data_IF_503545026729
#
_entry.id   IF_503545026729
#
_cell.length_a   1.000
_cell.length_b   1.000
_cell.length_c   1.000
_cell.angle_alpha   90.00
_cell.angle_beta   90.00
_cell.angle_gamma   90.00
#
_symmetry.space_group_name_H-M   'P 1'
#
loop_
_entity.id
_entity.type
_entity.pdbx_description
1 polymer ?
#
# COMPACT_ATOMS: atom_id res chain seq x y z
N UNK A 1 -4.33 -0.25 -24.10
CA UNK A 1 -3.93 -0.61 -22.04
C UNK A 1 -2.53 -1.05 -21.94
N UNK A 2 -1.86 -0.13 -21.76
CA UNK A 2 -0.51 -0.69 -21.37
C UNK A 2 -0.20 -1.90 -20.94
N UNK A 3 0.88 -2.63 -20.78
CA UNK A 3 0.78 -3.89 -20.63
C UNK A 3 1.47 -3.95 -18.92
N UNK A 4 1.08 -4.91 -18.22
CA UNK A 4 1.39 -5.11 -16.89
C UNK A 4 2.79 -4.33 -16.71
N UNK A 5 4.12 -5.18 -16.89
CA UNK A 5 4.96 -4.19 -16.88
C UNK A 5 5.59 -3.14 -16.19
N UNK A 6 5.11 -2.48 -17.66
CA UNK A 6 4.90 -0.67 -17.69
C UNK A 6 4.05 -0.02 -17.03
N UNK A 7 2.97 -0.58 -16.65
CA UNK A 7 1.72 -0.58 -15.49
C UNK A 7 2.49 -0.14 -14.07
N UNK A 8 3.17 -1.75 -13.54
CA UNK A 8 3.71 -1.95 -12.34
C UNK A 8 5.32 -0.95 -11.91
N UNK A 9 5.64 -0.70 -13.68
CA UNK A 9 6.80 0.35 -13.67
C UNK A 9 6.50 1.80 -13.05
N UNK A 10 5.39 2.20 -13.82
CA UNK A 10 4.59 3.10 -13.37
C UNK A 10 3.85 3.77 -12.19
N UNK A 11 3.95 2.78 -11.43
CA UNK A 11 3.43 2.92 -9.86
C UNK A 11 4.56 2.55 -9.09
N UNK A 12 6.30 2.90 -9.26
CA UNK A 12 7.04 2.34 -9.02
C UNK A 12 7.13 3.63 -7.43
N UNK A 13 7.98 3.00 -5.91
CA UNK A 13 7.34 3.82 -4.99
C UNK A 13 5.83 4.49 -4.60
N UNK A 14 5.10 4.14 -4.88
CA UNK A 14 3.87 4.22 -4.58
C UNK A 14 3.18 3.07 -3.32
N UNK A 15 3.78 2.15 -3.34
CA UNK A 15 3.56 0.58 -2.79
C UNK A 15 2.05 -0.15 -2.90
N UNK A 16 1.70 -0.89 -2.52
CA UNK A 16 0.14 -1.86 -2.64
C UNK A 16 0.27 -1.78 -3.55
N UNK A 17 1.36 -2.89 -4.64
CA UNK A 17 1.01 -2.82 -6.45
C UNK A 17 0.12 -3.57 -6.21
N UNK A 18 -0.89 -4.51 -5.66
CA UNK A 18 -2.14 -4.82 -5.59
C UNK A 18 -3.04 -3.83 -6.33
N UNK A 19 -2.81 -2.45 -5.95
CA UNK A 19 -4.34 -1.45 -6.64
C UNK A 19 -3.81 -1.25 -8.25
N UNK A 20 -2.38 -1.05 -9.17
CA UNK A 20 -2.58 -0.82 -10.58
C UNK A 20 -2.97 -2.32 -11.08
N UNK A 21 -3.00 -3.08 -10.38
CA UNK A 21 -3.57 -4.80 -11.45
C UNK A 21 -4.64 -4.36 -10.96
N UNK A 22 -5.36 -3.50 -10.33
CA UNK A 22 -6.81 -3.72 -9.83
C UNK A 22 -7.32 -2.59 -11.05
N UNK A 23 -6.66 -1.70 -10.98
CA UNK A 23 -7.23 -0.51 -12.02
C UNK A 23 -7.06 -1.11 -13.69
N UNK A 24 -6.26 -2.06 -13.56
CA UNK A 24 -6.01 -2.62 -15.06
C UNK A 24 -6.93 -3.43 -15.72
N UNK A 25 -7.81 -4.31 -14.28
CA UNK A 25 -8.76 -5.27 -14.09
C UNK A 25 -10.21 -4.81 -14.24
N UNK A 26 -10.10 -3.48 -13.49
CA UNK A 26 -11.32 -2.79 -13.50
C UNK A 26 -11.57 -1.86 -14.85
N UNK A 27 -10.01 -1.25 -15.68
CA UNK A 27 -10.08 -0.61 -16.56
C UNK A 27 -10.77 -1.88 -17.77
N UNK A 28 -10.69 -3.04 -18.00
CA UNK A 28 -11.28 -4.16 -18.80
C UNK A 28 -12.60 -4.34 -18.49
N UNK A 29 -12.78 -4.59 -17.55
CA UNK A 29 -14.59 -4.64 -17.13
C UNK A 29 -15.43 -3.77 -17.17
N UNK A 30 -14.72 -2.43 -17.18
CA UNK A 30 -15.40 -1.02 -17.82
C UNK A 30 -15.71 -1.01 -19.18
N UNK A 31 -15.05 -1.28 -20.03
CA UNK A 31 -15.05 -1.33 -21.45
C UNK A 31 -15.62 -2.92 -21.66
N UNK A 32 -15.74 -3.90 -21.20
CA UNK A 32 -15.96 -5.20 -21.64
C UNK A 32 -17.68 -5.02 -21.30
N UNK A 33 -17.96 -4.38 -19.86
CA UNK A 33 -19.31 -4.97 -19.33
C UNK A 33 -20.41 -3.74 -19.40
N UNK A 34 -19.28 -2.61 -19.27
CA UNK A 34 -20.23 -1.17 -19.01
C UNK A 34 -20.14 -0.14 -19.97
N UNK A 35 -19.44 -0.85 -21.26
CA UNK A 35 -19.14 -0.18 -22.25
C UNK A 35 -18.29 1.39 -22.73
N UNK A 36 -17.59 1.09 -21.53
CA UNK A 36 -16.33 2.14 -21.36
C UNK A 36 -17.00 3.57 -20.58
N UNK A 37 -17.91 3.18 -19.81
CA UNK A 37 -18.20 3.84 -19.12
C UNK A 37 -18.31 3.50 -17.48
N UNK A 38 -18.02 4.94 -16.54
CA UNK A 38 -17.92 3.91 -15.53
C UNK A 38 -19.02 3.70 -14.38
N UNK A 39 -19.84 2.79 -14.11
CA UNK A 39 -20.94 2.42 -13.54
C UNK A 39 -21.18 3.82 -12.50
N UNK A 40 -22.38 4.58 -11.94
CA UNK A 40 -22.38 5.82 -11.37
C UNK A 40 -23.68 5.02 -9.96
N UNK A 41 -23.54 3.74 -9.85
CA UNK A 41 -24.54 3.28 -8.56
C UNK A 41 -24.24 2.31 -8.13
N UNK A 42 -24.11 1.70 -6.46
CA UNK A 42 -23.44 1.14 -5.66
C UNK A 42 -23.49 -0.92 -6.15
N UNK A 43 -24.73 -1.15 -6.97
CA UNK A 43 -24.44 -2.48 -7.56
C UNK A 43 -23.52 -2.23 -8.73
N UNK A 44 -23.43 -1.73 -9.66
CA UNK A 44 -22.70 -1.69 -11.05
C UNK A 44 -21.16 -1.47 -9.92
N UNK A 45 -20.79 -1.01 -9.13
CA UNK A 45 -19.54 -0.60 -8.19
C UNK A 45 -19.21 -2.06 -7.98
N UNK A 46 -19.98 -2.39 -6.69
CA UNK A 46 -19.81 -3.86 -6.59
C UNK A 46 -19.54 -5.06 -7.23
N UNK A 47 -20.17 -5.16 -8.42
CA UNK A 47 -19.38 -5.89 -9.32
C UNK A 47 -18.23 -5.79 -10.22
N UNK A 48 -16.77 -4.52 -9.91
CA UNK A 48 -15.81 -4.23 -10.20
C UNK A 48 -15.11 -5.24 -9.49
N UNK A 49 -14.34 -5.36 -9.58
CA UNK A 49 -13.33 -6.58 -9.10
C UNK A 49 -12.48 -5.42 -7.60
N UNK A 50 -12.63 -5.64 -6.43
CA UNK A 50 -11.86 -5.26 -5.71
C UNK A 50 -11.82 -3.72 -4.89
N UNK A 51 -13.43 -3.80 -5.52
CA UNK A 51 -14.02 -2.30 -5.53
C UNK A 51 -15.00 -2.57 -3.95
N UNK A 52 -14.35 -2.47 -2.72
CA UNK A 52 -15.23 -2.16 -1.82
C UNK A 52 -15.79 -1.42 -1.24
N UNK A 53 -16.57 -1.24 0.31
CA UNK A 53 -17.40 0.06 0.58
C UNK A 53 -16.90 1.34 0.72
N UNK A 54 -15.65 1.71 0.84
CA UNK A 54 -15.17 2.86 1.40
C UNK A 54 -14.69 3.20 -0.13
N UNK A 55 -14.29 2.47 -1.22
CA UNK A 55 -13.95 2.88 -3.03
C UNK A 55 -15.10 3.37 -3.24
N UNK A 56 -16.24 2.06 -2.93
CA UNK A 56 -17.54 2.78 -3.85
C UNK A 56 -17.88 4.23 -3.56
N UNK A 57 -18.11 3.98 -2.03
CA UNK A 57 -19.00 5.32 -1.16
C UNK A 57 -17.89 6.48 -1.74
N UNK A 58 -16.80 6.52 -2.17
CA UNK A 58 -15.89 7.48 -2.54
C UNK A 58 -15.90 7.78 -3.86
N UNK A 59 -16.32 6.75 -4.46
CA UNK A 59 -16.20 7.24 -6.17
C UNK A 59 -18.10 7.32 -6.24
N UNK A 60 -19.44 7.39 -5.73
CA UNK A 60 -20.27 7.65 -5.94
C UNK A 60 -19.98 9.04 -5.29
N UNK A 61 -19.47 9.57 -4.21
CA UNK A 61 -19.31 10.88 -3.33
C UNK A 61 -18.72 12.10 -4.27
N UNK A 62 -17.86 11.38 -4.53
CA UNK A 62 -16.60 12.09 -4.93
C UNK A 62 -16.91 12.54 -6.67
N UNK A 63 -16.69 11.31 -6.91
CA UNK A 63 -17.36 11.57 -8.37
C UNK A 63 -18.38 12.23 -9.13
N UNK A 64 -19.38 11.38 -8.18
CA UNK A 64 -20.95 11.62 -8.71
C UNK A 64 -21.72 12.27 -7.67
N UNK A 65 -20.73 13.00 -6.82
CA UNK A 65 -22.17 13.81 -5.64
C UNK A 65 -23.79 12.80 -5.44
N UNK A 66 -23.57 11.55 -5.68
CA UNK A 66 -23.98 10.93 -4.72
C UNK A 66 -24.46 10.89 -3.40
N UNK A 67 -25.37 10.80 -2.62
CA UNK A 67 -25.48 10.41 -1.34
C UNK A 67 -24.75 8.48 -1.05
N UNK A 68 -23.60 8.77 -0.61
CA UNK A 68 -22.81 7.85 -0.19
C UNK A 68 -21.87 8.19 1.13
N UNK A 69 -22.09 7.48 2.10
CA UNK A 69 -20.29 7.36 2.98
C UNK A 69 -19.49 6.79 2.87
N UNK A 70 -18.43 7.70 3.64
CA UNK A 70 -17.21 7.00 3.17
C UNK A 70 -17.36 6.83 4.90
N UNK A 71 -15.97 5.77 5.29
CA UNK A 71 -15.31 5.71 6.77
C UNK A 71 -13.77 5.07 6.37
N UNK A 72 -13.08 5.65 6.35
CA UNK A 72 -11.45 5.79 6.90
C UNK A 72 -10.82 6.00 8.29
N UNK A 73 -9.74 6.00 8.43
CA UNK A 73 -9.00 6.66 9.86
C UNK A 73 -9.48 7.43 10.07
N UNK A 74 -9.55 8.89 9.58
CA UNK A 74 -10.19 10.01 10.06
C UNK A 74 -11.27 10.33 10.37
N UNK A 75 -12.18 9.93 9.49
CA UNK A 75 -13.58 9.86 9.96
C UNK A 75 -14.28 8.83 10.89
N UNK A 76 -13.76 7.71 11.14
CA UNK A 76 -13.74 6.33 12.53
C UNK A 76 -13.29 7.36 13.21
N UNK A 77 -12.02 8.39 12.97
CA UNK A 77 -11.84 8.92 14.31
C UNK A 77 -12.46 10.00 14.78
N UNK A 78 -13.20 11.02 13.76
CA UNK A 78 -14.19 12.08 13.83
C UNK A 78 -15.35 11.60 14.49
N UNK A 79 -16.37 10.27 13.64
CA UNK A 79 -17.00 9.74 14.65
C UNK A 79 -17.26 9.25 15.74
N UNK A 80 -16.24 8.14 15.78
CA UNK A 80 -15.97 7.75 17.08
C UNK A 80 -15.79 9.36 18.56
N UNK A 81 -15.08 10.15 18.07
CA UNK A 81 -14.95 11.26 19.04
C UNK A 81 -16.43 11.72 18.93
N UNK A 82 -16.86 12.38 18.07
CA UNK A 82 -18.38 13.08 18.41
C UNK A 82 -19.30 12.59 19.25
N UNK A 83 -19.43 11.11 19.00
CA UNK A 83 -20.58 9.67 19.65
C UNK A 83 -19.83 9.65 21.26
N UNK A 84 -18.49 9.99 21.44
CA UNK A 84 -17.52 9.12 22.47
C UNK A 84 -17.35 7.43 22.38
N UNK A 85 -17.16 6.72 21.36
CA UNK A 85 -17.82 5.67 21.30
C UNK A 85 -16.60 4.85 21.43
N UNK A 86 -16.46 4.14 22.38
CA UNK A 86 -15.64 3.25 23.38
C UNK A 86 -15.58 2.08 22.46
N UNK A 87 -16.32 1.05 21.76
CA UNK A 87 -16.06 0.10 21.19
C UNK A 87 -14.75 -0.13 20.18
N UNK A 88 -14.24 -0.93 20.25
CA UNK A 88 -12.75 -1.13 19.20
C UNK A 88 -13.31 -0.70 17.82
N UNK A 89 -12.97 0.61 17.32
CA UNK A 89 -13.24 0.33 15.87
C UNK A 89 -12.76 -0.08 14.40
N UNK A 90 -11.89 -0.97 14.36
CA UNK A 90 -11.88 -2.25 13.70
C UNK A 90 -12.14 -3.78 14.28
N UNK A 91 -13.30 -3.44 15.40
CA UNK A 91 -14.15 -4.53 15.60
C UNK A 91 -15.43 -4.86 14.36
N UNK A 92 -15.96 -6.11 14.28
CA UNK A 92 -17.13 -5.84 13.73
C UNK A 92 -18.53 -5.33 13.93
N UNK A 93 -18.18 -5.25 15.25
CA UNK A 93 -19.94 -4.51 15.42
C UNK A 93 -19.27 -2.63 15.24
N UNK A 94 -18.10 -2.21 15.70
CA UNK A 94 -17.14 -1.20 15.63
C UNK A 94 -17.39 -0.23 14.25
N UNK A 95 -17.30 -1.46 13.04
CA UNK A 95 -17.11 -0.84 11.37
C UNK A 95 -19.27 -0.82 11.49
N UNK A 96 -19.57 -1.91 11.92
CA UNK A 96 -20.95 -1.72 11.77
C UNK A 96 -21.67 -0.10 12.33
N UNK A 97 -21.02 -0.20 13.31
CA UNK A 97 -22.01 1.04 14.10
C UNK A 97 -21.61 2.61 12.94
N UNK A 98 -20.17 2.24 12.78
CA UNK A 98 -19.38 3.52 11.74
C UNK A 98 -19.82 4.17 10.76
N UNK A 99 -20.51 2.93 10.04
CA UNK A 99 -20.35 2.67 8.48
C UNK A 99 -22.45 3.29 8.61
N UNK A 100 -23.16 2.76 10.00
CA UNK A 100 -24.40 3.19 9.99
C UNK A 100 -24.75 4.71 10.40
N UNK A 101 -23.84 5.07 11.20
CA UNK A 101 -23.75 6.22 11.48
C UNK A 101 -22.99 7.35 10.24
N UNK A 102 -21.96 7.19 10.01
CA UNK A 102 -22.13 7.93 8.66
C UNK A 102 -22.91 7.80 7.67
N UNK A 103 -23.51 6.67 7.18
CA UNK A 103 -24.98 6.86 6.57
C UNK A 103 -25.97 7.81 6.83
N UNK A 104 -26.17 8.29 8.19
CA UNK A 104 -27.10 8.80 8.71
C UNK A 104 -26.52 10.20 8.83
N UNK A 105 -25.59 10.82 8.26
CA UNK A 105 -25.26 11.78 8.30
C UNK A 105 -24.62 12.20 7.47
N UNK A 106 -24.49 11.61 6.09
CA UNK A 106 -24.07 12.27 4.62
C UNK A 106 -25.34 13.15 4.13
N UNK A 107 -24.72 14.36 3.42
CA UNK A 107 -25.73 14.75 2.82
C UNK A 107 -26.10 14.69 1.59
N UNK A 108 -27.69 14.54 1.33
CA UNK A 108 -27.69 13.85 0.33
C UNK A 108 -27.75 14.91 -0.91
N UNK A 109 -27.56 15.83 -0.95
CA UNK A 109 -27.74 16.96 -2.17
C UNK A 109 -26.05 17.86 -1.91
N UNK A 110 -25.31 17.38 -1.25
CA UNK A 110 -23.70 17.95 -0.97
C UNK A 110 -23.27 16.98 -0.30
N UNK A 111 -23.05 15.28 -1.39
CA UNK A 111 -22.52 14.34 -0.87
C UNK A 111 -21.16 14.92 -0.92
N UNK A 112 -19.89 15.15 -1.41
CA UNK A 112 -19.11 15.62 -1.65
C UNK A 112 -18.34 16.53 -0.80
N UNK A 113 -19.37 17.51 -0.83
CA UNK A 113 -18.58 18.19 0.52
C UNK A 113 -18.79 18.25 1.75
N UNK A 114 -19.51 16.82 2.04
CA UNK A 114 -19.81 16.42 3.61
C UNK A 114 -18.70 15.46 3.81
N UNK A 115 -18.70 14.50 2.99
CA UNK A 115 -17.70 13.64 2.78
C UNK A 115 -15.74 14.27 2.63
N UNK A 116 -15.80 15.07 2.03
CA UNK A 116 -14.10 15.78 1.95
C UNK A 116 -13.90 16.66 3.34
N UNK A 117 -15.22 17.66 4.15
CA UNK A 117 -15.33 17.98 5.11
C UNK A 117 -15.18 17.25 6.20
N UNK A 118 -15.41 16.36 6.45
CA UNK A 118 -15.31 15.30 7.50
C UNK A 118 -13.84 14.89 7.70
N UNK A 119 -13.68 14.84 6.27
CA UNK A 119 -12.04 14.13 5.96
C UNK A 119 -10.71 14.93 6.61
N UNK A 120 -11.24 16.25 6.27
CA UNK A 120 -10.56 17.68 6.73
C UNK A 120 -10.56 17.86 7.86
N UNK A 121 -11.42 17.79 8.33
CA UNK A 121 -11.56 17.68 9.92
C UNK A 121 -10.63 16.90 10.76
N UNK A 122 -10.72 15.51 10.06
CA UNK A 122 -9.70 14.71 11.03
C UNK A 122 -8.50 14.87 10.32
N UNK A 123 -8.08 15.32 9.46
CA UNK A 123 -6.08 15.55 9.51
C UNK A 123 -6.38 17.33 10.16
N UNK A 124 -6.75 18.22 10.32
CA UNK A 124 -7.22 19.17 10.82
C UNK A 124 -7.34 19.78 12.20
N UNK A 125 -8.42 20.06 12.76
CA UNK A 125 -8.94 20.08 14.19
C UNK A 125 -8.72 18.36 15.00
N UNK A 126 -9.42 17.92 14.27
CA UNK A 126 -9.34 16.39 14.72
C UNK A 126 -8.57 15.36 15.11
N UNK A 127 -7.16 15.48 14.79
CA UNK A 127 -5.77 15.40 14.64
C UNK A 127 -6.14 14.20 15.92
N UNK A 128 -4.60 13.38 15.57
CA UNK A 128 -4.61 12.13 16.32
C UNK A 128 -4.39 12.26 17.85
N UNK A 129 -3.08 13.21 17.86
CA UNK A 129 -2.71 12.94 19.28
C UNK A 129 -3.26 14.30 20.11
N UNK A 130 -3.16 15.52 19.16
CA UNK A 130 -3.42 16.76 19.73
C UNK A 130 -4.72 17.52 19.40
N UNK A 131 -6.23 17.12 19.21
CA UNK A 131 -7.04 17.34 18.53
C UNK A 131 -7.25 19.23 19.16
N UNK A 132 -7.54 19.78 18.09
CA UNK A 132 -7.83 21.58 18.96
C UNK A 132 -9.29 21.91 18.62
N UNK A 133 -9.47 21.91 19.96
CA UNK A 133 -11.24 21.85 20.29
C UNK A 133 -11.65 23.45 20.26
N UNK A 134 -10.42 24.04 20.15
CA UNK A 134 -10.94 25.95 20.09
C UNK A 134 -10.89 26.51 18.69
N UNK A 135 -11.02 25.23 17.48
CA UNK A 135 -11.01 25.69 16.29
C UNK A 135 -12.00 24.83 15.98
N UNK A 136 -12.52 23.75 16.33
CA UNK A 136 -13.04 22.51 15.89
C UNK A 136 -14.39 22.86 15.92
N UNK A 137 -15.26 22.98 13.93
CA UNK A 137 -16.30 23.69 14.33
C UNK A 137 -17.43 22.55 14.71
N UNK A 138 -17.43 21.41 14.96
CA UNK A 138 -18.30 20.79 15.47
C UNK A 138 -17.91 20.49 16.88
N UNK A 139 -17.35 21.14 17.62
CA UNK A 139 -16.87 21.09 18.69
C UNK A 139 -18.32 21.10 19.63
N UNK A 140 -19.78 21.95 19.32
CA UNK A 140 -20.82 21.63 20.44
C UNK A 140 -21.53 20.20 19.85
N UNK A 141 -20.92 19.68 19.28
CA UNK A 141 -21.76 18.39 18.46
C UNK A 141 -20.53 17.20 19.11
N UNK A 142 -19.63 17.40 19.74
CA UNK A 142 -18.61 16.42 20.36
C UNK A 142 -18.76 16.18 21.63
N UNK A 143 -18.61 14.57 22.04
CA UNK A 143 -19.55 14.43 23.26
C UNK A 143 -18.32 13.90 23.53
N UNK A 144 -17.01 13.72 23.27
CA UNK A 144 -15.59 13.02 23.43
C UNK A 144 -15.06 13.84 24.96
N UNK A 145 -15.58 12.62 26.57
CA UNK A 145 -14.87 13.12 27.34
C UNK A 145 -13.13 12.87 27.71
N UNK A 146 -12.85 12.18 26.73
CA UNK A 146 -10.87 12.02 26.91
C UNK A 146 -10.82 11.56 25.13
N UNK A 147 -10.68 12.42 24.10
CA UNK A 147 -10.74 12.44 23.03
C UNK A 147 -9.27 11.44 22.61
N UNK A 148 -8.50 11.82 23.87
CA UNK A 148 -7.33 11.26 22.82
C UNK A 148 -7.23 9.72 23.12
N UNK A 149 -7.86 9.49 23.72
CA UNK A 149 -7.87 7.65 23.84
C UNK A 149 -8.63 7.26 22.89
N UNK A 150 -9.36 8.11 22.12
CA UNK A 150 -10.15 7.46 20.90
C UNK A 150 -10.00 8.07 19.64
N UNK A 151 -10.29 6.86 18.70
CA UNK A 151 -10.75 6.04 18.69
C UNK A 151 -9.81 4.85 19.31
N UNK A 152 -10.77 3.81 19.98
CA UNK A 152 -10.24 2.55 20.61
C UNK A 152 -10.33 1.14 19.32
N UNK A 153 -8.88 1.16 19.11
CA UNK A 153 -8.64 -0.04 18.56
C UNK A 153 -8.24 -1.40 18.93
N UNK A 154 -8.64 -2.74 18.53
CA UNK A 154 -7.90 -3.93 18.72
C UNK A 154 -6.34 -3.68 18.73
N UNK A 155 -5.58 -4.86 19.70
CA UNK A 155 -4.17 -4.49 20.23
C UNK A 155 -3.72 -4.92 18.88
N UNK A 156 -2.87 -4.18 18.10
CA UNK A 156 -1.63 -4.55 16.89
C UNK A 156 -1.23 -5.89 16.66
N UNK A 157 -0.92 -6.47 16.27
CA UNK A 157 -0.14 -7.77 16.13
C UNK A 157 1.09 -7.65 15.92
N UNK A 158 1.93 -8.76 17.08
CA UNK A 158 2.95 -8.21 17.46
C UNK A 158 4.02 -7.97 16.06
N UNK A 159 5.06 -7.10 16.09
CA UNK A 159 5.57 -7.02 14.98
C UNK A 159 6.79 -8.22 15.34
N UNK A 160 6.94 -8.96 13.95
CA UNK A 160 7.71 -10.00 13.65
C UNK A 160 9.02 -9.92 12.85
N UNK A 161 10.45 -9.73 13.28
CA UNK A 161 11.70 -9.34 13.08
C UNK A 161 11.75 -10.55 12.11
N UNK A 162 12.46 -10.58 10.98
CA UNK A 162 12.93 -11.42 10.11
C UNK A 162 14.38 -11.25 9.38
N UNK A 163 15.26 -12.10 8.83
CA UNK A 163 16.41 -11.56 8.10
C UNK A 163 16.00 -12.22 6.87
N UNK A 164 16.50 -11.63 5.69
CA UNK A 164 17.04 -11.62 4.27
C UNK A 164 18.03 -11.56 4.16
N UNK A 165 18.58 -12.83 3.57
CA UNK A 165 20.03 -12.65 2.98
C UNK A 165 20.08 -12.63 1.26
N UNK A 166 20.48 -12.02 0.70
CA UNK A 166 19.84 -11.91 -1.21
C UNK A 166 21.59 -12.25 -1.58
N UNK A 167 21.61 -12.20 -2.79
CA UNK A 167 22.83 -12.34 -3.31
C UNK A 167 22.98 -11.51 -4.60
N UNK A 168 23.84 -10.75 -4.56
CA UNK A 168 24.38 -9.55 -6.03
C UNK A 168 25.58 -10.65 -6.85
N UNK A 169 25.14 -11.28 -7.97
CA UNK A 169 25.90 -11.99 -8.94
C UNK A 169 25.68 -11.53 -10.15
N UNK A 170 27.20 -10.69 -10.72
CA UNK A 170 27.20 -9.81 -11.82
C UNK A 170 28.25 -10.83 -13.02
N UNK A 171 27.29 -11.32 -14.10
CA UNK A 171 28.20 -11.83 -15.12
C UNK A 171 28.43 -10.68 -16.62
N UNK A 172 29.51 -10.55 -16.72
CA UNK A 172 29.87 -9.33 -18.03
C UNK A 172 28.93 -8.64 -17.45
N UNK A 173 28.37 -7.71 -18.32
CA UNK A 173 27.33 -6.33 -18.11
C UNK A 173 25.60 -6.71 -18.01
N UNK A 174 26.16 -7.71 -16.78
CA UNK A 174 24.19 -8.19 -16.53
C UNK A 174 24.43 -8.29 -14.65
N UNK A 175 23.33 -8.41 -14.36
CA UNK A 175 22.97 -9.05 -12.84
C UNK A 175 22.22 -9.83 -12.45
N UNK A 176 22.13 -11.09 -11.99
CA UNK A 176 21.30 -12.07 -11.68
C UNK A 176 20.08 -11.19 -10.69
N UNK A 177 18.81 -11.03 -11.44
CA UNK A 177 17.58 -11.11 -10.71
C UNK A 177 16.76 -12.13 -10.35
N UNK A 178 15.91 -12.47 -10.15
CA UNK A 178 14.56 -12.89 -9.48
C UNK A 178 13.48 -12.13 -9.90
N UNK A 179 12.28 -12.75 -10.63
CA UNK A 179 10.98 -12.47 -10.42
C UNK A 179 9.78 -13.18 -9.69
N UNK A 180 9.66 -12.62 -8.81
CA UNK A 180 8.35 -12.46 -8.12
C UNK A 180 7.36 -13.58 -8.48
N UNK A 181 7.00 -14.64 -8.06
CA UNK A 181 6.11 -15.58 -9.44
C UNK A 181 4.38 -14.81 -8.45
N UNK A 182 3.92 -15.42 -9.46
CA UNK A 182 2.12 -14.80 -9.18
C UNK A 182 1.99 -15.14 -8.22
N UNK A 183 1.16 -14.90 -7.34
CA UNK A 183 0.59 -15.19 -6.38
C UNK A 183 1.07 -14.74 -4.91
N UNK A 184 2.30 -14.69 -4.67
CA UNK A 184 3.24 -13.71 -4.01
C UNK A 184 3.26 -12.30 -4.10
N UNK A 185 3.71 -12.09 -2.87
CA UNK A 185 3.65 -10.34 -2.70
C UNK A 185 5.14 -10.04 -3.63
N UNK A 186 4.52 -9.01 -4.34
CA UNK A 186 5.91 -8.33 -5.76
C UNK A 186 5.62 -8.94 -6.87
N UNK A 187 4.24 -9.57 -7.33
CA UNK A 187 4.56 -10.65 -8.14
C UNK A 187 4.61 -10.47 -9.46
N UNK A 188 5.24 -10.68 -10.38
CA UNK A 188 5.98 -9.71 -11.66
C UNK A 188 7.09 -8.54 -11.38
N UNK A 189 7.30 -8.31 -10.34
CA UNK A 189 7.72 -7.39 -9.89
C UNK A 189 9.64 -7.83 -10.03
N UNK A 190 10.78 -7.36 -9.82
CA UNK A 190 12.27 -8.15 -10.02
C UNK A 190 13.15 -8.16 -8.44
N UNK A 191 13.48 -8.62 -8.34
CA UNK A 191 13.95 -8.22 -6.90
C UNK A 191 15.50 -9.08 -7.00
N UNK A 192 16.67 -9.06 -5.86
CA UNK A 192 17.49 -9.79 -5.68
C UNK A 192 17.72 -11.23 -5.28
N UNK A 193 18.17 -11.94 -5.79
CA UNK A 193 17.97 -12.95 -5.54
C UNK A 193 17.96 -13.64 -4.09
N UNK A 194 17.51 -14.54 -3.30
CA UNK A 194 17.17 -14.64 -2.09
C UNK A 194 17.64 -16.47 -1.76
N UNK A 195 18.68 -16.21 -0.71
CA UNK A 195 19.53 -17.56 -0.30
C UNK A 195 19.79 -18.02 1.09
N UNK A 196 19.45 -19.01 1.54
CA UNK A 196 19.62 -19.12 2.99
C UNK A 196 20.45 -20.47 3.15
N UNK A 197 21.51 -20.32 2.09
CA UNK A 197 22.95 -21.92 2.24
C UNK A 197 24.01 -21.01 2.80
N UNK A 198 24.34 -21.99 3.72
CA UNK A 198 25.58 -21.59 4.57
C UNK A 198 26.65 -21.10 3.77
N UNK A 199 27.28 -21.35 2.53
CA UNK A 199 27.91 -20.59 1.79
C UNK A 199 27.37 -19.17 2.08
N UNK A 200 26.67 -18.92 0.89
CA UNK A 200 26.10 -17.45 1.32
C UNK A 200 25.76 -16.68 2.18
N UNK A 201 25.33 -17.37 3.69
CA UNK A 201 25.50 -16.81 4.92
C UNK A 201 26.98 -16.40 5.31
N UNK A 202 28.45 -17.36 5.34
CA UNK A 202 29.79 -17.02 5.33
C UNK A 202 30.22 -15.96 4.98
N UNK A 203 29.56 -15.68 3.51
CA UNK A 203 29.75 -13.81 3.03
C UNK A 203 29.58 -12.58 3.58
N UNK A 204 30.79 -11.93 3.49
CA UNK A 204 30.75 -10.69 4.17
C UNK A 204 29.43 -10.01 3.24
N UNK A 205 28.45 -9.27 3.83
CA UNK A 205 27.89 -8.55 3.18
C UNK A 205 28.31 -6.97 3.00
N UNK A 206 27.39 -6.70 1.10
CA UNK A 206 28.25 -5.37 0.62
C UNK A 206 27.24 -4.42 1.10
N UNK A 207 25.56 -5.12 1.72
CA UNK A 207 24.92 -3.64 2.39
C UNK A 207 24.09 -4.41 3.15
N UNK A 208 23.52 -3.50 3.81
CA UNK A 208 22.61 -3.75 5.04
C UNK A 208 21.53 -2.76 4.78
N UNK A 209 19.95 -3.47 4.63
CA UNK A 209 19.16 -2.20 4.97
C UNK A 209 17.92 -2.86 6.11
N UNK A 210 17.15 -1.97 6.57
CA UNK A 210 15.94 -2.50 7.65
C UNK A 210 14.70 -1.79 6.62
N UNK A 211 13.88 -2.18 6.64
CA UNK A 211 12.48 -1.43 6.14
C UNK A 211 11.39 -2.68 6.71
N UNK A 212 10.45 -2.09 7.13
CA UNK A 212 8.86 -1.91 7.46
C UNK A 212 8.30 -2.77 6.49
N UNK A 213 7.22 -4.45 6.47
CA UNK A 213 6.56 -4.45 5.46
C UNK A 213 5.12 -4.91 6.44
N UNK A 214 3.84 -4.22 6.46
CA UNK A 214 2.68 -4.88 7.27
C UNK A 214 3.27 -5.04 8.58
N UNK A 215 3.29 -6.43 9.66
CA UNK A 215 3.67 -6.47 10.35
C UNK A 215 5.37 -6.69 11.08
N UNK A 216 5.99 -6.88 9.34
CA UNK A 216 7.35 -7.56 9.52
C UNK A 216 8.44 -6.56 9.59
N UNK A 217 9.20 -6.27 10.40
CA UNK A 217 10.23 -5.47 10.44
C UNK A 217 11.60 -6.42 9.46
N UNK A 218 11.62 -6.02 9.03
CA UNK A 218 12.83 -7.10 8.17
C UNK A 218 14.18 -6.13 8.15
N UNK A 219 15.12 -7.16 8.16
CA UNK A 219 16.55 -6.54 8.20
C UNK A 219 17.23 -7.58 6.77
N UNK A 220 17.71 -7.15 5.82
CA UNK A 220 18.27 -7.63 4.52
C UNK A 220 19.54 -7.53 4.51
N UNK A 221 20.56 -8.71 3.73
CA UNK A 221 21.78 -8.36 3.57
C UNK A 221 22.14 -9.05 2.54
N UNK A 222 22.45 -8.19 1.67
CA UNK A 222 22.96 -8.13 0.36
C UNK A 222 24.70 -8.74 0.33
N UNK A 223 25.04 -9.65 -0.61
CA UNK A 223 26.10 -10.63 -0.33
C UNK A 223 26.69 -10.71 -1.64
N UNK A 224 27.88 -10.24 -2.07
CA UNK A 224 28.38 -10.30 -3.53
C UNK A 224 29.38 -11.16 -3.53
N UNK A 225 28.61 -12.14 -4.13
CA UNK A 225 28.77 -13.45 -4.78
C UNK A 225 29.69 -13.83 -6.07
N UNK A 226 30.96 -14.09 -6.35
CA UNK A 226 31.71 -14.36 -7.11
C UNK A 226 31.36 -15.94 -7.89
N UNK A 227 31.05 -16.82 -7.04
CA UNK A 227 30.84 -18.17 -8.13
C UNK A 227 29.79 -18.28 -8.43
N UNK A 228 29.84 -18.92 -9.59
CA UNK A 228 28.90 -18.77 -10.52
C UNK A 228 27.06 -19.74 -9.87
N UNK A 229 26.04 -18.90 -9.08
CA UNK A 229 24.93 -19.67 -8.29
C UNK A 229 24.22 -20.37 -9.53
N UNK A 230 23.80 -21.72 -8.87
CA UNK A 230 22.68 -22.41 -9.37
C UNK A 230 21.54 -21.42 -9.55
N UNK A 231 21.29 -21.43 -10.53
CA UNK A 231 19.62 -20.39 -11.17
C UNK A 231 18.93 -21.56 -11.00
N UNK A 232 17.90 -20.68 -10.09
CA UNK A 232 16.40 -21.24 -9.46
C UNK A 232 15.28 -20.77 -10.40
N UNK A 233 14.43 -21.25 -10.68
CA UNK A 233 13.24 -20.62 -11.37
C UNK A 233 12.75 -19.22 -10.63
N UNK A 234 12.54 -18.38 -11.75
CA UNK A 234 12.40 -17.28 -12.26
C UNK A 234 13.47 -16.03 -12.06
N UNK A 235 14.91 -16.91 -11.86
CA UNK A 235 15.79 -15.90 -12.15
C UNK A 235 16.36 -16.12 -13.36
N UNK A 236 17.05 -14.58 -14.13
CA UNK A 236 17.50 -14.53 -15.38
C UNK A 236 18.50 -13.52 -15.14
N UNK A 237 19.48 -13.82 -16.23
CA UNK A 237 20.29 -12.45 -16.23
C UNK A 237 19.85 -11.48 -16.85
N UNK A 238 19.96 -9.86 -16.13
CA UNK A 238 19.09 -9.22 -16.67
C UNK A 238 20.33 -7.81 -17.32
N UNK A 239 20.76 -7.52 -18.41
CA UNK A 239 21.52 -6.46 -18.28
C UNK A 239 21.24 -5.13 -17.59
N UNK A 240 22.36 -4.54 -17.52
CA UNK A 240 22.71 -3.35 -16.91
C UNK A 240 22.40 -2.02 -17.43
N UNK A 241 22.17 -1.83 -18.74
CA UNK A 241 21.04 -0.98 -19.26
C UNK A 241 19.68 -0.97 -19.57
N UNK A 242 18.99 -2.21 -19.28
CA UNK A 242 17.76 -2.66 -19.14
C UNK A 242 17.41 -2.21 -17.60
N UNK A 243 18.28 -2.55 -16.30
CA UNK A 243 17.85 -3.09 -15.47
C UNK A 243 16.88 -1.53 -14.33
N UNK A 244 17.24 -0.38 -15.01
CA UNK A 244 15.97 0.63 -14.74
C UNK A 244 14.55 0.90 -15.18
N UNK A 245 14.39 0.12 -16.21
CA UNK A 245 13.44 -0.05 -16.92
C UNK A 245 12.36 -1.01 -16.37
N UNK A 246 12.94 -2.01 -15.02
CA UNK A 246 12.05 -3.36 -14.75
C UNK A 246 11.35 -2.55 -13.66
N UNK A 247 10.41 -2.85 -13.37
CA UNK A 247 9.64 -2.45 -12.47
C UNK A 247 9.94 -3.38 -10.91
N UNK A 248 10.49 -3.03 -10.13
CA UNK A 248 10.90 -3.19 -8.51
C UNK A 248 10.21 -2.82 -7.46
N UNK A 249 10.36 -3.21 -6.77
CA UNK A 249 10.08 -2.45 -4.95
C UNK A 249 11.05 -2.30 -4.15
N UNK A 250 10.33 -0.86 -3.59
CA UNK A 250 11.45 0.17 -3.29
C UNK A 250 12.39 -0.34 -2.20
N UNK A 251 12.48 -1.48 -1.92
CA UNK A 251 13.75 -1.89 -0.98
C UNK A 251 14.77 -1.97 -2.28
N UNK A 252 14.41 -2.92 -3.43
CA UNK A 252 15.18 -3.44 -4.24
C UNK A 252 15.62 -2.15 -5.28
N UNK A 253 14.82 -1.19 -5.35
CA UNK A 253 15.14 -0.12 -6.20
C UNK A 253 16.17 0.57 -5.24
N UNK A 254 15.78 0.92 -3.84
CA UNK A 254 17.31 1.76 -2.97
C UNK A 254 18.32 1.36 -2.91
N UNK A 255 18.54 -0.25 -2.83
CA UNK A 255 19.62 -1.42 -2.90
C UNK A 255 20.33 -0.98 -4.10
N UNK A 256 19.77 -1.11 -5.72
CA UNK A 256 20.17 -1.06 -6.72
C UNK A 256 20.84 0.31 -6.71
N UNK A 257 20.21 1.50 -6.25
CA UNK A 257 20.84 2.96 -6.11
C UNK A 257 21.74 3.04 -5.10
N UNK A 258 22.05 2.42 -4.24
CA UNK A 258 22.92 2.48 -3.23
C UNK A 258 24.46 2.34 -3.57
N UNK A 259 25.00 3.64 -2.98
CA UNK A 259 26.74 3.65 -3.40
C UNK A 259 27.55 2.64 -3.11
N UNK A 260 26.79 1.56 -2.27
CA UNK A 260 27.64 -0.23 -2.36
C UNK A 260 27.75 -0.37 -3.68
N UNK A 261 26.32 -0.87 -3.88
CA UNK A 261 26.11 -1.73 -5.38
C UNK A 261 26.59 -0.87 -5.81
N UNK A 262 26.51 0.26 -6.29
CA UNK A 262 26.72 1.37 -7.91
C UNK A 262 28.21 1.47 -7.49
N UNK A 263 29.17 1.15 -6.97
CA UNK A 263 30.84 1.06 -6.68
C UNK A 263 31.14 -0.45 -7.40
N UNK A 264 30.39 -1.53 -7.23
CA UNK A 264 30.68 -2.55 -7.69
C UNK A 264 29.87 -2.82 -9.15
N UNK A 265 28.60 -2.03 -9.75
CA UNK A 265 28.14 -2.09 -10.70
C UNK A 265 28.69 -1.12 -11.94
N UNK A 266 29.59 0.15 -11.47
CA UNK A 266 30.30 0.90 -12.13
C UNK A 266 31.93 0.28 -12.97
N UNK A 267 31.95 -0.77 -12.05
CA UNK A 267 33.77 -1.45 -12.33
C UNK A 267 33.17 -2.07 -13.92
N UNK A 268 32.44 -2.64 -14.34
CA UNK A 268 31.72 -3.21 -15.29
C UNK A 268 30.81 -2.55 -16.72
N UNK A 269 30.42 -1.11 -16.02
CA UNK A 269 30.17 -0.36 -17.36
C UNK A 269 31.60 -0.11 -17.80
#
# INVERSE_FOLDING_TARGET
AVDEQTALRSWEGLGYYRRVRSLQSIAREIVNEFGGRFPDNAEGLKRLPRIGPYTSGALLSFAFNKAAPIVDANVARVLARIDNYSVPVDSTDGQKYLWSRAESLVDPEHAREFNSAIMELGQTCCSISSPDFLLCPVRPFCSAERPETLPVKNPKPQVTRVEHHDILYIRGKSVLLAKCPEGKRHAGMYRFPQREDEHTLSLPHVLKQTYSITRYRVTRYIHHVTDTPLLREGEEFVPLDKIHGLPMASPDRKALNSPALGKLLNHIR
#
